data_IF_763424342012
#
_entry.id   IF_763424342012
#
_cell.length_a   1.000
_cell.length_b   1.000
_cell.length_c   1.000
_cell.angle_alpha   90.00
_cell.angle_beta   90.00
_cell.angle_gamma   90.00
#
_symmetry.space_group_name_H-M   'P 1'
#
loop_
_entity.id
_entity.type
_entity.pdbx_description
1 polymer ?
#
# COMPACT_ATOMS: atom_id res chain seq x y z
N UNK A 1 11.07 -2.92 3.27
CA UNK A 1 11.13 -3.46 2.39
C UNK A 1 11.61 -4.55 2.55
N UNK A 2 11.54 -6.07 1.87
CA UNK A 2 11.74 -7.34 1.76
C UNK A 2 13.37 -6.72 1.42
N UNK A 3 14.24 -7.47 2.01
CA UNK A 3 15.96 -7.72 1.30
C UNK A 3 15.46 -8.47 -0.33
N UNK A 4 16.40 -7.86 -1.10
CA UNK A 4 16.26 -8.17 -2.70
C UNK A 4 16.68 -9.90 -2.01
N UNK A 5 17.23 -10.62 -1.43
CA UNK A 5 17.75 -11.89 -1.36
C UNK A 5 16.39 -12.26 -1.35
N UNK A 6 15.70 -11.92 -0.59
CA UNK A 6 14.37 -12.59 -0.45
C UNK A 6 13.61 -12.80 -1.80
N UNK A 7 13.23 -11.94 -2.62
CA UNK A 7 12.90 -11.99 -4.03
C UNK A 7 13.73 -13.06 -4.88
N UNK A 8 14.61 -12.93 -4.68
CA UNK A 8 15.26 -13.90 -5.41
C UNK A 8 15.11 -15.71 -5.08
N UNK A 9 15.21 -15.87 -3.36
CA UNK A 9 14.36 -16.73 -3.15
C UNK A 9 13.12 -17.60 -3.72
N UNK A 10 12.25 -16.55 -3.57
CA UNK A 10 10.70 -16.52 -3.68
C UNK A 10 10.65 -16.80 -5.26
N UNK A 11 11.59 -16.29 -6.54
CA UNK A 11 11.71 -16.47 -7.90
C UNK A 11 12.34 -17.83 -8.09
N UNK A 12 13.23 -18.33 -7.49
CA UNK A 12 13.98 -19.97 -7.61
C UNK A 12 12.86 -20.67 -6.89
N UNK A 13 11.65 -20.29 -6.22
CA UNK A 13 10.87 -21.62 -5.86
C UNK A 13 9.55 -21.77 -7.08
N UNK A 14 9.42 -20.25 -7.84
CA UNK A 14 8.26 -19.92 -8.82
C UNK A 14 7.39 -19.37 -7.89
N UNK A 15 7.86 -18.35 -6.45
CA UNK A 15 6.45 -18.13 -5.88
C UNK A 15 6.73 -16.18 -6.41
N UNK A 16 5.33 -15.78 -6.27
CA UNK A 16 5.68 -14.36 -6.37
C UNK A 16 5.18 -13.71 -4.58
N UNK A 17 5.77 -12.43 -4.50
CA UNK A 17 5.59 -11.73 -3.46
C UNK A 17 5.14 -10.52 -3.70
N UNK A 18 3.88 -10.32 -2.49
CA UNK A 18 3.38 -8.50 -2.47
C UNK A 18 3.68 -8.23 -1.33
N UNK A 19 4.61 -7.12 -2.22
CA UNK A 19 5.27 -5.76 -0.96
C UNK A 19 4.13 -4.57 -0.16
N UNK A 20 4.31 -4.47 1.10
CA UNK A 20 4.06 -3.74 1.60
C UNK A 20 4.70 -2.12 1.58
N UNK A 21 4.08 -0.95 1.35
CA UNK A 21 4.83 0.14 1.29
C UNK A 21 4.49 0.56 2.64
N UNK A 22 3.28 0.38 3.60
CA UNK A 22 3.16 0.72 4.76
C UNK A 22 2.75 2.55 4.77
N UNK A 23 2.06 3.00 4.12
CA UNK A 23 1.10 3.77 3.76
C UNK A 23 0.54 4.36 4.99
N UNK A 24 0.20 3.18 5.73
CA UNK A 24 -0.52 3.68 6.87
C UNK A 24 -0.32 4.44 8.59
N UNK A 25 1.30 4.16 7.89
CA UNK A 25 2.17 4.76 9.31
C UNK A 25 2.75 6.26 8.86
N UNK A 26 2.09 6.36 7.78
CA UNK A 26 2.41 8.05 7.77
C UNK A 26 0.74 8.77 7.63
N UNK A 27 -0.50 8.27 8.18
CA UNK A 27 -1.27 9.15 7.73
C UNK A 27 -1.87 10.14 8.61
N UNK A 28 -1.35 10.05 9.86
CA UNK A 28 -1.21 10.81 11.01
C UNK A 28 -0.89 12.56 10.34
N UNK A 29 0.15 12.25 9.44
CA UNK A 29 0.75 13.76 8.89
C UNK A 29 -0.30 14.55 7.73
N UNK A 30 -1.62 13.30 7.52
CA UNK A 30 -2.82 14.10 6.80
C UNK A 30 -3.05 15.21 7.75
N UNK A 31 -3.07 15.12 9.45
CA UNK A 31 -3.56 16.17 10.15
C UNK A 31 -2.75 16.99 10.75
N UNK A 32 -1.53 16.59 11.16
CA UNK A 32 -0.62 17.54 11.05
C UNK A 32 0.90 17.52 10.65
N UNK A 33 1.28 18.12 9.57
CA UNK A 33 2.46 18.74 8.73
C UNK A 33 3.48 18.57 9.53
N UNK A 34 3.90 19.30 10.56
CA UNK A 34 4.82 19.63 11.55
C UNK A 34 5.72 18.76 11.95
N UNK A 35 6.87 18.62 11.11
CA UNK A 35 8.13 17.93 10.84
C UNK A 35 7.57 16.18 10.27
N UNK A 36 6.87 16.60 9.09
CA UNK A 36 6.55 15.48 8.12
C UNK A 36 7.86 15.10 7.57
N UNK A 37 7.82 13.47 7.14
CA UNK A 37 9.34 13.54 6.06
C UNK A 37 8.44 13.66 4.95
N UNK A 38 9.44 13.81 4.23
CA UNK A 38 9.15 13.41 2.67
C UNK A 38 8.38 12.08 2.48
N UNK A 39 7.42 11.55 2.96
CA UNK A 39 6.51 10.37 2.60
C UNK A 39 6.94 10.18 0.97
N UNK A 40 6.74 11.09 0.14
CA UNK A 40 6.89 10.66 -1.43
C UNK A 40 8.61 9.88 -1.96
N UNK A 41 9.61 10.19 -0.99
CA UNK A 41 10.61 10.07 -1.53
C UNK A 41 11.15 9.11 -0.49
N UNK A 42 10.36 8.42 0.66
CA UNK A 42 10.73 7.77 1.17
C UNK A 42 9.61 6.37 0.17
N UNK A 43 8.30 6.30 -0.01
CA UNK A 43 7.62 5.52 -1.17
C UNK A 43 9.06 5.08 -2.62
N UNK A 44 9.31 6.02 -2.97
CA UNK A 44 10.21 5.91 -3.95
C UNK A 44 11.38 4.97 -3.51
N UNK A 45 11.93 5.42 -2.93
CA UNK A 45 13.29 4.73 -2.39
C UNK A 45 12.67 3.18 -2.19
N UNK A 46 11.25 2.62 -1.26
CA UNK A 46 11.49 1.59 -1.43
C UNK A 46 10.81 0.99 -2.38
N UNK A 47 10.09 1.60 -3.85
CA UNK A 47 9.50 1.03 -4.51
C UNK A 47 11.04 0.54 -5.49
N UNK A 48 12.28 1.62 -5.07
CA UNK A 48 12.97 1.52 -6.16
C UNK A 48 14.20 -0.32 -6.06
N UNK A 49 13.73 -0.47 -4.81
CA UNK A 49 14.86 -1.55 -4.09
C UNK A 49 13.89 -3.21 -4.95
N UNK A 50 12.89 -3.22 -5.10
CA UNK A 50 11.83 -4.31 -5.71
C UNK A 50 11.72 -4.07 -7.17
N UNK A 51 11.45 -3.01 -7.68
CA UNK A 51 11.04 -2.10 -8.97
C UNK A 51 11.90 -3.37 -10.03
N UNK A 52 11.17 -4.02 -10.88
CA UNK A 52 11.07 -5.09 -12.02
C UNK A 52 11.93 -6.09 -11.95
N UNK A 53 11.72 -6.78 -10.53
CA UNK A 53 12.29 -8.04 -9.80
C UNK A 53 11.20 -9.07 -10.41
N UNK A 54 11.54 -10.62 -11.01
CA UNK A 54 10.36 -10.95 -11.21
C UNK A 54 9.79 -11.91 -10.51
N UNK A 55 10.31 -12.28 -9.56
CA UNK A 55 8.92 -12.68 -8.06
C UNK A 55 8.40 -11.41 -7.81
N UNK A 56 8.54 -10.05 -8.04
CA UNK A 56 7.12 -9.10 -7.27
C UNK A 56 6.27 -9.55 -8.10
N UNK A 57 5.09 -9.33 -7.07
CA UNK A 57 3.50 -9.73 -7.99
C UNK A 57 2.65 -8.18 -7.96
N UNK A 58 3.10 -7.15 -6.63
CA UNK A 58 2.86 -5.68 -6.56
C UNK A 58 2.73 -5.42 -5.52
N UNK A 59 2.69 -3.99 -5.35
CA UNK A 59 2.77 -3.21 -4.24
C UNK A 59 1.43 -3.08 -3.42
N UNK A 60 1.86 -3.56 -2.16
CA UNK A 60 0.63 -2.69 -1.40
C UNK A 60 0.57 -1.68 -0.53
N UNK A 61 -0.09 -0.61 -1.08
CA UNK A 61 0.31 0.87 -0.73
C UNK A 61 0.49 0.68 1.03
N UNK A 62 -0.63 -0.03 1.42
CA UNK A 62 -0.74 0.29 3.07
C UNK A 62 -1.20 -0.73 3.33
N UNK A 63 -1.36 -1.56 4.51
CA UNK A 63 -2.53 -2.53 5.09
C UNK A 63 -3.44 -1.72 6.47
N UNK A 64 -4.82 -1.76 5.88
CA UNK A 64 -6.02 -1.12 6.75
C UNK A 64 -5.19 0.06 7.61
N UNK A 65 -5.93 0.96 6.86
CA UNK A 65 -5.91 2.62 7.57
C UNK A 65 -7.11 2.41 8.73
N UNK A 66 -7.00 2.70 10.05
CA UNK A 66 -7.94 2.27 11.09
C UNK A 66 -9.15 2.89 10.64
N UNK A 67 -10.39 2.10 10.61
CA UNK A 67 -11.63 2.81 10.71
C UNK A 67 -12.19 4.03 11.22
N UNK A 68 -11.52 4.17 12.64
CA UNK A 68 -11.74 5.44 13.64
C UNK A 68 -10.62 6.60 12.52
N UNK A 69 -9.65 6.59 12.10
CA UNK A 69 -8.38 7.51 11.13
C UNK A 69 -9.06 7.57 10.25
N UNK A 70 -9.83 6.31 9.59
CA UNK A 70 -10.33 7.00 7.94
C UNK A 70 -11.68 7.49 8.12
N UNK A 71 -12.44 7.79 9.18
CA UNK A 71 -13.65 8.11 9.46
C UNK A 71 -13.54 10.06 9.81
N UNK A 72 -12.28 9.90 10.49
CA UNK A 72 -11.90 11.53 11.46
C UNK A 72 -11.46 12.09 9.72
N UNK A 73 -10.57 11.79 8.88
CA UNK A 73 -10.05 12.27 8.09
C UNK A 73 -11.26 12.30 6.50
N UNK A 74 -11.88 11.30 6.55
CA UNK A 74 -13.38 11.44 5.59
C UNK A 74 -12.45 10.52 4.13
N UNK A 75 -13.52 10.26 3.44
CA UNK A 75 -13.26 9.05 2.42
C UNK A 75 -12.60 9.90 1.32
N UNK A 76 -12.18 11.42 1.03
CA UNK A 76 -11.75 12.28 0.08
C UNK A 76 -10.57 12.03 0.09
N UNK A 77 -9.56 12.49 1.69
CA UNK A 77 -8.75 12.50 1.99
C UNK A 77 -7.59 11.76 2.29
N UNK A 78 -8.35 10.63 2.44
CA UNK A 78 -7.64 9.00 2.34
C UNK A 78 -7.49 8.78 0.72
N UNK A 79 -8.70 8.84 0.20
CA UNK A 79 -8.37 8.55 -1.72
C UNK A 79 -7.48 9.63 -1.89
N UNK A 80 -7.39 10.86 -1.76
CA UNK A 80 -6.09 11.56 -2.59
C UNK A 80 -4.98 11.15 -1.73
N UNK A 81 -4.94 10.75 -0.82
CA UNK A 81 -3.23 10.37 0.02
C UNK A 81 -2.95 8.88 -0.76
N UNK A 82 -3.74 7.58 -0.92
CA UNK A 82 -3.61 6.90 -1.44
C UNK A 82 -3.47 6.99 -3.07
N UNK A 83 -3.86 7.67 -3.46
CA UNK A 83 -3.77 8.25 -4.94
C UNK A 83 -2.62 8.87 -5.37
N UNK A 84 -1.87 10.03 -4.64
CA UNK A 84 -0.73 10.19 -4.75
C UNK A 84 0.58 9.54 -4.55
N UNK A 85 0.02 8.32 -3.53
CA UNK A 85 1.81 7.13 -3.49
C UNK A 85 1.48 6.34 -4.75
N UNK A 86 0.04 6.20 -4.80
CA UNK A 86 0.14 5.13 -6.56
C UNK A 86 0.78 5.63 -7.35
N UNK A 87 0.57 7.00 -7.82
CA UNK A 87 1.44 7.65 -8.45
C UNK A 87 2.71 7.86 -8.37
N UNK A 88 3.24 7.57 -6.99
CA UNK A 88 4.76 7.74 -7.28
C UNK A 88 5.11 6.43 -7.18
N UNK A 89 4.57 5.65 -6.76
CA UNK A 89 4.80 3.98 -7.66
C UNK A 89 4.58 4.05 -9.16
N UNK A 90 3.87 4.37 -9.72
CA UNK A 90 3.64 4.09 -11.17
C UNK A 90 4.72 4.80 -12.01
N UNK A 91 5.74 6.22 -11.27
CA UNK A 91 6.32 6.74 -11.64
C UNK A 91 7.54 6.07 -11.86
N UNK A 92 8.01 5.12 -10.78
CA UNK A 92 9.36 4.57 -10.71
C UNK A 92 8.97 3.23 -11.09
N UNK A 93 7.81 2.89 -11.32
CA UNK A 93 7.76 1.15 -12.17
C UNK A 93 6.58 1.26 -12.45
N UNK A 94 6.21 1.60 -14.30
CA UNK A 94 5.29 1.78 -14.73
C UNK A 94 4.63 0.76 -14.95
N UNK A 95 4.76 -0.57 -15.07
CA UNK A 95 4.54 -1.81 -15.33
C UNK A 95 3.78 -2.45 -13.79
N UNK A 96 4.42 -2.24 -12.64
CA UNK A 96 4.24 -2.27 -11.64
C UNK A 96 3.04 -2.44 -11.22
N UNK A 97 1.91 -3.76 -10.53
CA UNK A 97 0.60 -3.70 -9.92
C UNK A 97 0.89 -2.92 -8.50
N UNK A 98 -0.39 -2.40 -8.17
CA UNK A 98 -0.41 -2.20 -6.99
C UNK A 98 -1.90 -1.82 -6.41
N UNK A 99 -2.32 -2.27 -5.31
CA UNK A 99 -3.32 -2.37 -4.57
C UNK A 99 -3.16 -1.53 -2.96
N UNK A 100 -4.25 -1.88 -2.26
CA UNK A 100 -4.19 -1.56 -0.91
C UNK A 100 -5.00 -2.53 -0.88
N UNK A 101 -4.58 -3.20 1.24
CA UNK A 101 -5.22 -3.87 1.52
C UNK A 101 -6.10 -3.62 2.77
N UNK A 102 -7.54 -3.88 2.50
CA UNK A 102 -8.30 -3.04 3.47
C UNK A 102 -9.78 -4.79 4.08
N UNK A 103 -9.31 -4.07 5.44
CA UNK A 103 -10.31 -4.52 6.19
C UNK A 103 -12.16 -3.88 5.45
N UNK A 104 -13.28 -4.88 5.16
CA UNK A 104 -14.29 -4.08 4.36
C UNK A 104 -15.50 -3.48 5.39
N UNK A 105 -14.76 -2.86 6.41
CA UNK A 105 -15.67 -2.25 7.37
C UNK A 105 -15.55 -0.35 6.68
N UNK A 106 -14.58 -0.24 5.87
CA UNK A 106 -14.66 0.83 5.28
C UNK A 106 -15.18 0.93 3.90
N UNK A 107 -16.93 1.36 4.51
CA UNK A 107 -17.87 1.66 3.76
C UNK A 107 -17.10 3.15 3.48
N UNK A 108 -17.60 3.61 2.21
CA UNK A 108 -16.81 4.56 1.29
C UNK A 108 -15.77 5.09 0.96
N UNK A 109 -14.96 3.82 0.86
CA UNK A 109 -13.40 3.91 -0.05
C UNK A 109 -13.53 3.42 -1.35
N UNK A 110 -13.52 4.31 -2.10
CA UNK A 110 -13.79 3.62 -3.66
C UNK A 110 -12.61 4.10 -4.15
N UNK A 111 -11.57 2.97 -4.49
CA UNK A 111 -10.29 3.28 -5.20
C UNK A 111 -10.02 2.58 -6.78
N UNK A 112 -10.62 3.44 -7.32
CA UNK A 112 -10.65 2.92 -8.89
C UNK A 112 -9.40 3.05 -9.83
N UNK A 113 -8.51 3.58 -8.86
CA UNK A 113 -7.30 4.02 -9.97
C UNK A 113 -6.39 2.52 -9.54
N UNK A 114 -6.36 1.55 -8.11
CA UNK A 114 -6.22 0.31 -8.48
C UNK A 114 -5.78 -0.56 -9.05
N UNK A 115 -4.96 -0.82 -9.68
CA UNK A 115 -4.58 -2.68 -10.57
C UNK A 115 -5.86 -3.38 -10.37
N UNK A 116 -5.94 -3.46 -8.67
CA UNK A 116 -6.02 -4.76 -8.03
C UNK A 116 -6.65 -4.90 -6.90
N UNK A 117 -7.87 -5.36 -6.36
CA UNK A 117 -8.64 -4.93 -4.71
C UNK A 117 -8.11 -6.18 -3.93
N UNK A 118 -7.56 -5.97 -2.89
CA UNK A 118 -7.49 -7.30 -1.80
C UNK A 118 -8.03 -6.44 -0.66
N UNK A 119 -8.87 -7.49 0.20
CA UNK A 119 -9.70 -8.06 1.01
C UNK A 119 -9.09 -8.98 2.28
N UNK A 120 -9.01 -8.29 3.47
CA UNK A 120 -8.49 -9.31 4.46
C UNK A 120 -9.84 -9.36 4.70
N UNK A 121 -10.55 -10.86 4.96
CA UNK A 121 -11.86 -11.39 5.68
C UNK A 121 -11.20 -12.12 6.45
N UNK A 122 -12.19 -11.70 7.42
CA UNK A 122 -12.39 -12.39 8.98
C UNK A 122 -13.55 -12.89 9.06
N UNK A 123 -13.77 -14.53 9.56
CA UNK A 123 -15.17 -15.32 10.00
C UNK A 123 -14.78 -15.10 11.69
N UNK A 124 -16.05 -14.47 11.84
CA UNK A 124 -16.67 -13.98 13.36
C UNK A 124 -17.35 -15.17 13.61
N UNK A 125 -16.34 -16.02 14.80
CA UNK A 125 -16.90 -17.18 15.46
C UNK A 125 -17.74 -16.56 16.39
N UNK A 126 -19.33 -17.36 16.50
CA UNK A 126 -20.33 -16.75 17.66
C UNK A 126 -20.30 -17.40 18.84
N UNK A 127 -18.94 -17.61 19.03
CA UNK A 127 -18.98 -18.24 20.73
C UNK A 127 -18.73 -17.18 21.76
#
# INVERSE_FOLDING_TARGET
>A
MPPRGLLDVAARHGLKVMVGLSAEQYVGYLIDRRNAPDIDALVRAKVRTCAGHPALLCYALGNEISAQMARWLGPERVQSYLERLYRVVKREDPEGLVTYVNYPTTEYLVLPFLDLLSFNVYLESQD
#
